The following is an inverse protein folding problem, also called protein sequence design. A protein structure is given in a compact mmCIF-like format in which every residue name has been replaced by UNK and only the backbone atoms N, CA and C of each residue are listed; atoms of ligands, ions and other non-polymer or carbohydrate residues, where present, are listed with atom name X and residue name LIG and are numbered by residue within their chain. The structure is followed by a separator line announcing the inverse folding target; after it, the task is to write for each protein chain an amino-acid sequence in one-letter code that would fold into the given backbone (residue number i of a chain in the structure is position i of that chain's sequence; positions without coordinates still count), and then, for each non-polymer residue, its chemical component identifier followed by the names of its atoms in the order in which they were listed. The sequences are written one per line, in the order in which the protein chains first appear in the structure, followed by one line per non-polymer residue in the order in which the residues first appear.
data_IF_754600316683
#
_entry.id   IF_754600316683
#
_cell.length_a   1.000
_cell.length_b   1.000
_cell.length_c   1.000
_cell.angle_alpha   90.00
_cell.angle_beta   90.00
_cell.angle_gamma   90.00
#
_symmetry.space_group_name_H-M   'P 1'
#
loop_
_entity.id
_entity.type
_entity.pdbx_description
1 polymer ?
#
# COMPACT_ATOMS: atom_id res chain seq x y z
N UNK A 1 14.18 -5.28 2.49
CA UNK A 1 12.64 -5.58 1.21
C UNK A 1 13.43 -5.13 0.44
N UNK A 2 13.95 -5.73 -1.10
CA UNK A 2 14.49 -5.18 -1.88
C UNK A 2 14.13 -6.62 -2.92
N UNK A 3 13.19 -6.60 -4.00
CA UNK A 3 13.37 -7.61 -4.99
C UNK A 3 13.15 -6.71 -6.20
N UNK A 4 13.93 -7.36 -7.45
CA UNK A 4 13.84 -6.47 -8.67
C UNK A 4 12.44 -6.22 -9.66
N UNK A 5 11.68 -7.37 -9.25
CA UNK A 5 10.62 -7.20 -10.49
C UNK A 5 8.90 -6.93 -9.51
N UNK A 6 8.55 -6.08 -8.97
CA UNK A 6 7.68 -5.44 -8.65
C UNK A 6 6.79 -6.47 -8.11
N UNK A 7 5.56 -6.37 -8.19
CA UNK A 7 4.40 -6.77 -7.52
C UNK A 7 4.44 -7.93 -8.63
N UNK A 8 2.93 -8.87 -8.32
CA UNK A 8 2.39 -10.13 -9.35
C UNK A 8 1.37 -10.12 -9.65
N UNK A 9 0.76 -10.96 -9.86
CA UNK A 9 -0.28 -11.52 -10.98
C UNK A 9 -1.55 -10.04 -11.95
N UNK A 10 -2.48 -9.85 -11.62
CA UNK A 10 -2.65 -8.69 -12.37
C UNK A 10 -2.74 -7.24 -11.92
N UNK A 11 -2.66 -6.39 -13.15
CA UNK A 11 -1.99 -4.80 -12.70
C UNK A 11 -3.44 -4.41 -12.48
N UNK A 12 -3.61 -3.19 -12.43
CA UNK A 12 -5.09 -2.34 -12.41
C UNK A 12 -4.26 -0.94 -12.76
N UNK A 13 -5.60 -0.24 -12.93
CA UNK A 13 -5.56 1.12 -13.28
C UNK A 13 -5.18 2.09 -11.96
N UNK A 14 -3.91 3.19 -11.64
CA UNK A 14 -4.11 3.91 -10.66
C UNK A 14 -4.22 5.17 -11.20
N UNK A 15 -4.85 6.20 -10.81
CA UNK A 15 -5.04 7.70 -10.71
C UNK A 15 -3.60 8.17 -10.50
N UNK A 16 -3.11 7.92 -9.78
CA UNK A 16 -2.39 8.59 -9.11
C UNK A 16 -0.55 7.25 -8.91
N UNK A 17 0.04 8.63 -9.17
CA UNK A 17 1.93 7.49 -9.14
C UNK A 17 1.92 7.30 -7.54
N UNK A 18 2.78 6.22 -7.35
CA UNK A 18 3.22 5.55 -6.02
C UNK A 18 3.85 7.18 -5.09
N UNK A 19 4.68 7.86 -5.58
CA UNK A 19 4.84 9.44 -4.55
C UNK A 19 4.13 9.91 -4.14
N UNK A 20 3.19 10.34 -5.23
CA UNK A 20 2.07 10.69 -5.08
C UNK A 20 0.97 10.01 -3.64
N UNK A 21 0.90 8.86 -3.84
CA UNK A 21 0.18 8.33 -2.84
C UNK A 21 0.94 8.65 -1.91
N UNK A 22 2.35 8.32 -1.60
CA UNK A 22 3.95 8.16 -0.81
C UNK A 22 3.46 10.04 0.28
N UNK A 23 3.54 10.63 -0.52
CA UNK A 23 3.51 11.95 -0.17
C UNK A 23 2.12 12.20 0.33
N UNK A 24 1.15 11.51 -0.16
CA UNK A 24 -0.62 12.10 0.82
C UNK A 24 -0.68 11.38 1.73
N UNK A 25 -0.33 10.35 2.04
CA UNK A 25 -0.48 9.46 3.49
C UNK A 25 0.76 9.92 4.39
N UNK A 26 1.98 10.63 4.17
CA UNK A 26 2.51 11.29 5.06
C UNK A 26 2.90 10.77 6.26
N UNK A 27 3.89 11.47 7.20
CA UNK A 27 4.46 10.49 8.27
C UNK A 27 3.55 10.36 8.73
N UNK A 28 1.99 11.53 9.69
CA UNK A 28 1.64 11.09 10.71
C UNK A 28 0.48 9.44 9.97
N UNK A 29 0.39 9.09 8.56
CA UNK A 29 -0.27 7.88 8.19
C UNK A 29 -1.48 8.75 7.74
N UNK A 30 -2.45 7.99 7.44
CA UNK A 30 -3.66 8.57 6.96
C UNK A 30 -4.73 6.71 7.02
N UNK A 31 -6.10 7.38 7.38
CA UNK A 31 -6.70 6.41 7.51
C UNK A 31 -7.93 6.32 6.45
N UNK A 32 -8.29 5.71 5.61
CA UNK A 32 -9.69 5.52 3.99
C UNK A 32 -9.71 4.36 4.66
N UNK A 33 -11.58 4.57 3.85
CA UNK A 33 -12.20 3.26 3.91
C UNK A 33 -12.08 2.48 2.54
N UNK A 34 -11.82 1.20 2.99
CA UNK A 34 -11.43 0.32 1.83
C UNK A 34 -12.97 0.23 1.01
N UNK A 35 -12.27 -0.34 -0.17
CA UNK A 35 -13.52 -0.91 -1.16
C UNK A 35 -14.54 -2.12 -0.43
N UNK A 36 -14.49 -2.40 0.80
CA UNK A 36 -14.79 -3.46 1.23
C UNK A 36 -15.22 -2.63 2.36
N UNK A 37 -15.30 -1.80 2.69
CA UNK A 37 -16.09 -0.85 3.92
C UNK A 37 -15.75 -0.60 4.95
N UNK A 38 -14.23 -1.55 5.51
CA UNK A 38 -13.30 -1.49 6.05
C UNK A 38 -12.18 -0.50 6.32
N UNK A 39 -12.12 0.39 7.57
CA UNK A 39 -11.52 1.19 7.47
C UNK A 39 -10.07 0.88 7.52
N UNK A 40 -9.22 1.21 7.24
CA UNK A 40 -7.25 0.66 6.49
C UNK A 40 -6.61 2.05 7.13
N UNK A 41 -5.98 2.30 7.48
CA UNK A 41 -4.85 3.10 7.79
C UNK A 41 -3.36 2.88 6.94
N UNK A 42 -3.09 3.42 6.10
CA UNK A 42 -1.92 3.90 5.20
C UNK A 42 -0.74 4.63 6.27
N UNK A 43 0.16 3.74 6.49
CA UNK A 43 1.65 4.34 6.65
C UNK A 43 2.62 4.25 6.20
N UNK A 44 3.39 5.54 6.23
CA UNK A 44 5.01 5.55 5.02
C UNK A 44 5.82 4.34 6.43
N UNK A 45 6.50 3.47 5.32
CA UNK A 45 7.70 3.14 5.66
C UNK A 45 8.51 2.80 4.98
N UNK A 46 10.03 2.66 5.51
CA UNK A 46 10.90 2.07 5.17
C UNK A 46 11.52 0.52 4.98
N UNK A 47 11.59 -0.09 3.85
CA UNK A 47 11.66 -1.52 3.68
C UNK A 47 13.23 -1.52 4.23
N UNK A 48 13.27 -3.03 4.82
CA UNK A 48 14.24 -3.39 5.33
C UNK A 48 15.81 -3.50 4.69
N UNK A 49 15.88 -2.82 3.75
CA UNK A 49 17.78 -2.18 3.12
C UNK A 49 17.47 -0.94 3.18
N UNK A 50 16.28 -0.21 3.97
CA UNK A 50 17.01 1.48 4.33
C UNK A 50 16.84 2.15 3.29
N UNK A 51 15.90 1.76 2.49
CA UNK A 51 16.38 2.68 1.13
C UNK A 51 14.89 2.98 0.21
N UNK A 52 14.02 1.12 0.04
CA UNK A 52 13.24 1.47 -0.54
C UNK A 52 11.70 1.81 0.10
N UNK A 53 11.31 3.00 -0.41
CA UNK A 53 9.66 3.14 0.10
C UNK A 53 8.90 2.33 0.21
N UNK A 54 7.82 2.46 1.32
CA UNK A 54 7.25 1.42 1.72
C UNK A 54 5.67 1.99 2.14
N UNK A 55 4.43 2.05 1.79
CA UNK A 55 3.34 2.45 2.28
C UNK A 55 2.83 0.98 3.02
N UNK A 56 2.80 0.71 4.36
CA UNK A 56 2.04 -0.27 5.07
C UNK A 56 0.60 -0.05 5.36
N UNK A 57 -0.20 -0.94 4.50
CA UNK A 57 -1.88 -0.89 5.08
C UNK A 57 -2.40 -1.77 5.87
N UNK A 58 -2.80 -1.18 7.09
CA UNK A 58 -3.04 -1.54 8.62
C UNK A 58 -4.71 -1.48 8.64
N UNK A 59 -5.48 -2.58 9.17
CA UNK A 59 -6.49 -2.86 9.24
C UNK A 59 -6.90 -2.30 10.62
N UNK A 60 -8.81 -1.91 10.91
CA UNK A 60 -8.79 -1.67 12.03
C UNK A 60 -9.08 -2.38 12.83
N UNK A 61 -9.06 -2.10 14.66
CA UNK A 61 -8.29 -2.36 16.00
C UNK A 61 -8.44 -3.30 16.09
N UNK A 62 -7.78 -4.59 16.91
CA UNK A 62 -8.20 -5.39 17.38
C UNK A 62 -7.39 -6.48 17.69
N UNK A 63 -6.38 -6.99 16.21
CA UNK A 63 -5.26 -7.85 16.28
C UNK A 63 -4.56 -6.84 15.27
N UNK A 64 -2.74 -7.14 15.64
CA UNK A 64 -2.05 -6.62 14.41
C UNK A 64 -1.61 -6.92 12.78
N UNK A 65 -2.89 -6.75 12.27
CA UNK A 65 -3.09 -7.63 10.86
C UNK A 65 -2.73 -6.13 10.06
N UNK A 66 -1.91 -6.47 9.87
CA UNK A 66 -0.90 -5.98 8.23
C UNK A 66 -1.55 -6.60 7.19
N UNK A 67 -2.35 -5.65 6.55
CA UNK A 67 -3.18 -6.51 5.47
C UNK A 67 -1.92 -6.82 4.13
N UNK A 68 -0.96 -6.01 4.05
CA UNK A 68 0.06 -5.88 3.13
C UNK A 68 0.80 -4.86 3.31
N UNK A 69 1.67 -4.45 2.09
CA UNK A 69 2.90 -3.54 1.91
C UNK A 69 2.81 -3.32 0.33
N UNK A 70 3.13 -2.26 0.35
CA UNK A 70 3.70 -1.77 -1.43
C UNK A 70 4.31 -1.00 -1.23
N UNK A 71 5.46 -0.85 -2.71
CA UNK A 71 6.79 -0.30 -2.25
C UNK A 71 6.33 0.20 -4.28
N UNK A 72 6.99 1.10 -4.39
CA UNK A 72 6.85 1.43 -5.64
C UNK A 72 6.70 0.55 -6.64
N UNK A 73 7.46 -0.31 -6.98
CA UNK A 73 7.34 -0.96 -7.91
C UNK A 73 6.05 -2.39 -8.04
N UNK A 74 5.22 -2.13 -6.93
CA UNK A 74 4.79 -2.89 -6.05
C UNK A 74 2.94 -1.96 -6.81
N UNK A 75 3.33 -0.72 -7.26
CA UNK A 75 1.60 0.22 -7.06
C UNK A 75 1.44 0.03 -8.54
N UNK A 76 -0.39 -0.18 -8.69
CA UNK A 76 -0.88 -0.84 -9.54
C UNK A 76 -0.92 -1.97 -9.86
N UNK A 77 -0.36 -3.37 -8.73
CA UNK A 77 -0.45 -4.58 -8.92
C UNK A 77 -0.92 -5.15 -7.86
N UNK A 78 -1.94 -5.93 -8.22
CA UNK A 78 -3.14 -6.88 -7.20
C UNK A 78 -2.31 -7.40 -5.90
N UNK A 79 -1.18 -8.33 -6.14
CA UNK A 79 -0.50 -8.39 -4.81
C UNK A 79 1.10 -7.77 -5.03
N UNK A 80 1.47 -7.35 -3.42
CA UNK A 80 2.71 -7.51 -3.37
C UNK A 80 3.95 -7.64 -3.74
N UNK A 81 5.25 -7.75 -3.66
CA UNK A 81 6.44 -8.58 -3.14
C UNK A 81 6.28 -9.74 -2.43
N UNK A 82 5.97 -9.14 -1.34
CA UNK A 82 5.57 -10.01 0.01
C UNK A 82 4.28 -11.31 0.11
N UNK A 83 3.95 -11.23 -1.37
CA UNK A 83 2.56 -12.02 -1.50
C UNK A 83 1.43 -11.41 -0.74
N UNK A 84 1.23 -10.41 -0.44
CA UNK A 84 0.34 -9.83 0.10
C UNK A 84 -0.72 -9.16 -0.81
N UNK A 85 -2.22 -9.33 -0.47
CA UNK A 85 -3.15 -8.73 -1.48
C UNK A 85 -3.31 -7.82 -1.16
N UNK A 86 -2.89 -6.66 -1.86
CA UNK A 86 -2.66 -5.08 -1.70
C UNK A 86 -3.73 -4.75 -2.99
N UNK A 87 -4.57 -4.82 -3.74
CA UNK A 87 -5.31 -4.41 -4.58
C UNK A 87 -6.22 -3.29 -4.34
N UNK A 88 -7.19 -3.75 -3.31
CA UNK A 88 -8.08 -3.22 -2.64
C UNK A 88 -7.85 -2.06 -2.11
N UNK A 89 -6.36 -2.02 -1.27
CA UNK A 89 -6.07 -0.94 -0.24
C UNK A 89 -5.10 -0.10 -1.02
N UNK A 90 -4.67 -0.24 -2.27
CA UNK A 90 -4.43 0.65 -3.07
C UNK A 90 -5.31 1.36 -3.90
N UNK A 91 -6.44 0.36 -4.36
CA UNK A 91 -7.53 1.03 -4.83
C UNK A 91 -8.41 2.09 -4.18
N UNK A 92 -8.32 1.65 -2.85
CA UNK A 92 -8.90 2.44 -2.28
C UNK A 92 -7.95 3.85 -1.70
N UNK A 93 -7.15 3.94 -0.87
CA UNK A 93 -6.37 4.90 -0.94
C UNK A 93 -5.88 5.99 -2.31
N UNK A 94 -5.99 5.37 -3.06
CA UNK A 94 -5.59 6.35 -4.51
C UNK A 94 -7.04 6.44 -5.33
N UNK A 95 -8.22 6.52 -4.75
CA UNK A 95 -9.04 6.96 -5.12
C UNK A 95 -9.50 8.17 -3.20
N UNK A 96 -8.76 8.26 -2.30
CA UNK A 96 -9.14 8.95 -0.91
C UNK A 96 -8.46 10.55 -1.75
N UNK A 97 -8.13 10.70 -2.45
CA UNK A 97 -7.55 11.86 -2.82
C UNK A 97 -7.42 12.23 -4.33
#
# INVERSE_FOLDING_TARGET
MAHPKGGQGNTFHTKHTFDQAYNHVGHNGKSFDSTTGKKITAKQSIAADNKTQTIVFKGETGKKSIHGNVCEKCWGYRSSCCKSWIGQCVEGLDGSF
#
